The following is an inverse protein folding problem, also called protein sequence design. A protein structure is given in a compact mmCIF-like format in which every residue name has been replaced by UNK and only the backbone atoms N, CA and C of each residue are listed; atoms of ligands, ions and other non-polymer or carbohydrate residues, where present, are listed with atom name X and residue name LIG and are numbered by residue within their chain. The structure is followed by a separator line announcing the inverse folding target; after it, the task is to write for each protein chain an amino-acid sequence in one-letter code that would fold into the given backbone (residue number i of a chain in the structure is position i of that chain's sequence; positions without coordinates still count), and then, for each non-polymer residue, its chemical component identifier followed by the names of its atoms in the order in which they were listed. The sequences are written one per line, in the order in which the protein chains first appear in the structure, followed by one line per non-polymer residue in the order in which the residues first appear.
data_IF_646267105653
#
_entry.id   IF_646267105653
#
_cell.length_a   1.000
_cell.length_b   1.000
_cell.length_c   1.000
_cell.angle_alpha   90.00
_cell.angle_beta   90.00
_cell.angle_gamma   90.00
#
_symmetry.space_group_name_H-M   'P 1'
#
loop_
_entity.id
_entity.type
_entity.pdbx_description
1 polymer ?
#
# COMPACT_ATOMS: atom_id res chain seq x y z
N UNK A 1 28.57 74.20 -30.45
CA UNK A 1 27.69 73.43 -29.81
C UNK A 1 27.18 72.29 -30.46
N UNK A 2 26.53 72.00 -31.95
CA UNK A 2 26.11 71.22 -33.23
C UNK A 2 27.18 70.05 -32.93
N UNK A 3 28.47 69.76 -32.32
CA UNK A 3 29.60 68.87 -32.70
C UNK A 3 28.87 67.30 -31.66
N UNK A 4 28.20 67.77 -30.74
CA UNK A 4 27.58 66.76 -29.60
C UNK A 4 26.60 66.15 -29.90
N UNK A 5 25.55 66.95 -30.57
CA UNK A 5 24.25 66.10 -30.25
C UNK A 5 23.95 64.74 -30.69
N UNK A 6 25.02 64.31 -31.17
CA UNK A 6 24.74 63.51 -32.14
C UNK A 6 25.37 61.97 -30.61
N UNK A 7 26.29 62.62 -30.17
CA UNK A 7 26.63 61.78 -28.69
C UNK A 7 25.84 62.04 -27.91
N UNK A 8 24.95 62.71 -27.52
CA UNK A 8 23.62 62.87 -26.86
C UNK A 8 22.26 61.89 -27.53
N UNK A 9 21.81 61.95 -28.47
CA UNK A 9 21.10 61.32 -29.47
C UNK A 9 21.44 59.68 -28.93
N UNK A 10 23.03 59.29 -29.36
CA UNK A 10 23.52 58.31 -28.69
C UNK A 10 22.97 57.55 -27.69
N UNK A 11 23.93 58.31 -26.71
CA UNK A 11 23.85 57.63 -25.01
C UNK A 11 21.74 57.81 -24.40
N UNK A 12 21.25 58.82 -25.13
CA UNK A 12 19.62 58.50 -24.65
C UNK A 12 19.12 57.75 -25.80
N UNK A 13 19.50 57.14 -26.59
CA UNK A 13 19.14 55.56 -27.68
C UNK A 13 19.64 54.48 -26.28
N UNK A 14 20.90 54.41 -26.40
CA UNK A 14 21.38 53.26 -25.51
C UNK A 14 20.84 53.25 -24.24
N UNK A 15 20.48 54.34 -23.49
CA UNK A 15 19.57 54.29 -21.77
C UNK A 15 18.04 54.01 -22.65
N UNK A 16 17.89 54.34 -23.12
CA UNK A 16 15.94 53.63 -23.67
C UNK A 16 16.07 52.14 -24.27
N UNK A 17 17.46 51.78 -24.79
CA UNK A 17 17.26 50.07 -25.33
C UNK A 17 17.56 49.64 -23.69
N UNK A 18 18.36 50.08 -22.96
CA UNK A 18 19.02 49.41 -21.83
C UNK A 18 17.70 48.96 -20.84
N UNK A 19 16.66 50.93 -20.58
CA UNK A 19 15.62 50.66 -20.15
C UNK A 19 14.57 50.12 -20.48
N UNK A 20 14.20 49.46 -21.84
CA UNK A 20 13.33 48.45 -22.39
C UNK A 20 14.03 47.17 -22.47
N UNK A 21 14.92 46.47 -22.45
CA UNK A 21 15.55 45.83 -22.96
C UNK A 21 15.95 44.85 -21.79
N UNK A 22 16.32 45.88 -20.39
CA UNK A 22 16.92 45.39 -19.46
C UNK A 22 15.99 44.71 -17.99
N UNK A 23 14.90 44.65 -18.22
CA UNK A 23 13.95 44.15 -17.43
C UNK A 23 13.72 42.78 -18.02
N UNK A 24 13.64 42.76 -19.69
CA UNK A 24 12.90 41.84 -20.30
C UNK A 24 14.38 40.75 -20.10
N UNK A 25 15.65 40.73 -19.90
CA UNK A 25 16.73 39.80 -19.92
C UNK A 25 16.64 39.37 -18.26
N UNK A 26 16.25 40.35 -17.42
CA UNK A 26 16.49 39.88 -16.06
C UNK A 26 15.18 38.90 -15.82
N UNK A 27 14.37 38.86 -16.33
CA UNK A 27 13.16 38.34 -16.39
C UNK A 27 13.63 36.92 -16.94
N UNK A 28 14.19 36.76 -18.21
CA UNK A 28 14.71 35.91 -18.69
C UNK A 28 15.72 34.82 -17.53
N UNK A 29 16.30 35.38 -17.27
CA UNK A 29 17.48 35.09 -16.32
C UNK A 29 16.72 34.41 -15.07
N UNK A 30 16.06 35.22 -14.49
CA UNK A 30 14.73 34.80 -13.15
C UNK A 30 14.37 33.15 -13.61
N UNK A 31 13.27 33.11 -15.30
CA UNK A 31 13.13 32.42 -15.35
C UNK A 31 13.79 30.97 -16.05
N UNK A 32 15.19 31.37 -16.15
CA UNK A 32 16.05 30.10 -16.84
C UNK A 32 16.29 29.98 -15.37
N UNK A 33 16.87 30.23 -14.70
CA UNK A 33 17.24 30.48 -13.14
C UNK A 33 15.93 29.84 -12.19
N UNK A 34 14.62 29.88 -12.30
CA UNK A 34 13.99 29.20 -11.89
C UNK A 34 13.35 27.78 -12.62
N UNK A 35 14.03 27.79 -13.95
CA UNK A 35 13.55 26.34 -14.75
C UNK A 35 14.45 25.47 -14.24
N UNK A 36 15.98 26.00 -13.76
CA UNK A 36 17.71 25.16 -13.55
C UNK A 36 17.19 24.57 -12.01
N UNK A 37 16.53 25.56 -11.36
CA UNK A 37 15.72 24.98 -9.84
C UNK A 37 14.97 23.67 -9.64
N UNK A 38 14.05 24.45 -10.61
CA UNK A 38 12.95 23.32 -10.89
C UNK A 38 13.07 21.63 -11.17
N UNK A 39 14.45 22.39 -12.05
CA UNK A 39 14.75 20.55 -12.98
C UNK A 39 15.80 20.43 -11.86
N UNK A 40 16.28 20.22 -10.99
CA UNK A 40 17.13 20.18 -10.09
C UNK A 40 16.11 19.34 -8.71
N UNK A 41 15.00 19.70 -8.58
CA UNK A 41 14.24 20.02 -7.09
C UNK A 41 13.67 18.48 -7.65
N UNK A 42 13.54 17.80 -6.64
CA UNK A 42 13.12 16.12 -6.53
C UNK A 42 13.04 15.59 -5.07
N UNK A 43 11.93 14.87 -4.64
CA UNK A 43 11.61 13.94 -3.75
C UNK A 43 12.86 12.92 -3.96
N UNK A 44 13.30 12.33 -2.96
CA UNK A 44 13.23 11.45 -2.45
C UNK A 44 12.52 10.29 -1.43
N UNK A 45 12.19 9.29 -2.18
CA UNK A 45 11.16 8.42 -1.61
C UNK A 45 11.82 6.98 -0.99
N UNK A 46 11.49 6.50 -0.16
CA UNK A 46 11.97 5.04 0.18
C UNK A 46 10.65 4.46 0.03
N UNK A 47 10.50 2.95 -1.09
CA UNK A 47 9.24 2.21 -0.75
C UNK A 47 9.54 0.90 -1.17
N UNK A 48 8.37 0.21 -0.28
CA UNK A 48 8.33 -1.12 -0.18
C UNK A 48 8.23 -1.76 -1.21
N UNK A 49 7.67 -1.12 -2.05
CA UNK A 49 6.92 -1.24 -3.65
C UNK A 49 8.04 -2.66 -4.55
N UNK A 50 7.67 -3.08 -5.30
CA UNK A 50 8.47 -3.79 -6.33
C UNK A 50 9.14 -2.55 -6.91
N UNK A 51 10.51 -2.33 -7.49
CA UNK A 51 11.43 -1.36 -8.42
C UNK A 51 10.64 -0.93 -9.63
N UNK A 52 9.40 -1.58 -10.06
CA UNK A 52 9.34 -1.33 -11.50
C UNK A 52 7.79 -0.52 -11.74
N UNK A 53 7.45 -0.95 -10.21
CA UNK A 53 6.09 -0.50 -9.69
C UNK A 53 6.73 1.34 -9.63
N UNK A 54 7.65 1.45 -8.67
CA UNK A 54 7.81 2.45 -8.17
C UNK A 54 8.84 3.69 -9.70
N UNK A 55 9.48 2.36 -10.61
CA UNK A 55 9.68 3.51 -12.02
C UNK A 55 8.38 4.34 -12.73
N UNK A 56 7.27 3.47 -12.25
CA UNK A 56 5.98 3.66 -13.21
C UNK A 56 5.59 4.85 -12.20
N UNK A 57 5.52 5.03 -11.30
CA UNK A 57 4.73 5.76 -10.17
C UNK A 57 5.32 7.04 -10.66
N UNK A 58 7.01 7.20 -10.16
CA UNK A 58 7.69 7.73 -10.62
C UNK A 58 7.39 8.74 -12.39
N UNK A 59 7.67 7.70 -13.17
CA UNK A 59 7.27 8.27 -14.58
C UNK A 59 6.00 8.99 -15.15
N UNK A 60 5.03 8.25 -14.47
CA UNK A 60 3.44 8.71 -14.52
C UNK A 60 3.29 10.23 -13.79
N UNK A 61 3.75 10.11 -12.82
CA UNK A 61 3.86 11.64 -11.99
C UNK A 61 4.63 12.86 -12.87
N UNK A 62 5.21 12.23 -13.53
CA UNK A 62 6.76 13.14 -14.12
C UNK A 62 5.54 13.60 -14.98
N UNK A 63 5.12 12.28 -15.76
CA UNK A 63 4.25 12.96 -17.15
C UNK A 63 2.78 13.69 -16.75
N UNK A 64 2.45 13.52 -15.80
CA UNK A 64 1.53 14.59 -15.65
C UNK A 64 1.74 15.61 -14.75
N UNK A 65 2.46 15.89 -13.93
CA UNK A 65 2.79 17.41 -12.87
C UNK A 65 4.38 18.23 -13.48
N UNK A 66 4.58 17.73 -14.52
CA UNK A 66 6.01 17.87 -14.56
C UNK A 66 6.94 18.20 -13.73
N UNK A 67 6.54 17.05 -12.47
CA UNK A 67 7.77 17.29 -11.24
C UNK A 67 8.29 15.96 -11.16
N UNK A 68 9.74 16.19 -10.26
CA UNK A 68 10.60 14.80 -10.14
C UNK A 68 10.36 13.96 -9.10
N UNK A 69 10.12 12.98 -8.79
CA UNK A 69 10.33 11.88 -7.66
C UNK A 69 11.46 10.79 -8.21
N UNK A 70 12.34 10.15 -7.00
CA UNK A 70 13.23 9.36 -7.11
C UNK A 70 13.38 8.58 -5.87
N UNK A 71 12.14 6.85 -6.33
CA UNK A 71 11.57 6.10 -5.31
C UNK A 71 13.00 5.11 -5.34
N UNK A 72 12.99 4.80 -4.30
CA UNK A 72 13.80 3.57 -3.85
C UNK A 72 13.31 2.52 -3.43
N UNK A 73 13.26 1.29 -4.46
CA UNK A 73 12.83 0.13 -3.65
C UNK A 73 13.54 -0.64 -2.39
N UNK A 74 13.06 -0.78 -1.61
CA UNK A 74 14.12 -1.03 -0.42
C UNK A 74 13.15 -1.93 0.35
N UNK A 75 13.71 -3.62 1.03
CA UNK A 75 12.98 -4.09 1.60
C UNK A 75 12.58 -3.66 3.22
N UNK A 76 11.69 -3.78 4.29
CA UNK A 76 11.34 -3.07 5.75
C UNK A 76 13.30 -3.67 6.59
N UNK A 77 13.57 -4.18 6.18
CA UNK A 77 15.01 -4.34 6.92
C UNK A 77 16.09 -3.09 6.88
N UNK A 78 15.54 -3.05 4.70
CA UNK A 78 16.68 -2.48 4.38
C UNK A 78 16.07 -0.61 4.81
N UNK A 79 14.99 -0.33 4.57
CA UNK A 79 14.48 1.16 5.07
C UNK A 79 15.03 1.17 6.61
N UNK A 80 15.18 0.49 7.15
CA UNK A 80 15.09 0.41 8.68
C UNK A 80 16.51 0.96 9.26
N UNK A 81 17.26 -0.15 8.34
CA UNK A 81 18.89 0.14 8.33
C UNK A 81 19.44 1.64 7.80
N UNK A 82 18.67 1.81 6.69
CA UNK A 82 18.96 3.32 5.70
C UNK A 82 18.49 4.69 6.18
N UNK A 83 17.44 3.70 7.74
CA UNK A 83 17.29 5.58 8.36
C UNK A 83 17.74 5.48 9.67
N UNK A 84 19.15 4.31 10.33
CA UNK A 84 19.69 4.58 11.35
C UNK A 84 21.39 5.38 10.86
N UNK A 85 21.47 5.09 9.31
CA UNK A 85 23.22 5.28 8.94
C UNK A 85 23.25 7.22 8.69
N UNK A 86 23.99 7.76 9.52
CA UNK A 86 23.91 8.95 9.50
C UNK A 86 24.15 9.50 8.21
N UNK A 87 25.03 8.77 7.60
CA UNK A 87 26.34 8.87 6.31
C UNK A 87 25.08 8.68 4.61
N UNK A 88 23.97 7.86 4.87
CA UNK A 88 23.27 8.08 3.67
C UNK A 88 22.02 8.96 3.55
N UNK A 89 21.86 8.41 2.46
CA UNK A 89 20.18 9.23 1.76
C UNK A 89 19.43 8.87 2.31
N UNK A 90 18.96 9.81 2.74
CA UNK A 90 17.53 10.32 3.68
C UNK A 90 16.42 10.42 3.05
N UNK A 91 15.02 9.87 3.31
CA UNK A 91 13.88 9.92 1.97
C UNK A 91 13.29 11.27 3.04
N UNK A 92 12.38 12.09 2.02
CA UNK A 92 11.91 13.21 2.12
C UNK A 92 10.22 11.86 3.02
N UNK A 93 9.84 11.29 1.70
CA UNK A 93 8.61 10.53 1.87
C UNK A 93 9.15 8.85 2.20
N UNK A 94 7.95 8.39 3.24
CA UNK A 94 8.12 7.23 3.22
C UNK A 94 6.47 5.93 2.45
N UNK A 95 7.26 4.99 1.61
CA UNK A 95 6.12 4.45 1.21
C UNK A 95 5.99 3.15 1.62
N UNK A 96 5.20 2.36 3.18
CA UNK A 96 5.85 1.18 3.60
C UNK A 96 4.67 1.15 4.34
N UNK A 97 4.69 -0.21 4.87
CA UNK A 97 3.62 -1.20 5.83
C UNK A 97 3.09 -0.45 7.04
N UNK A 98 1.78 -0.34 7.24
CA UNK A 98 1.30 0.29 8.61
C UNK A 98 2.53 -0.05 9.74
N UNK A 99 2.94 -1.31 9.52
CA UNK A 99 3.82 -1.84 11.24
C UNK A 99 4.68 -0.71 11.02
N UNK A 100 5.89 -0.64 9.45
CA UNK A 100 6.89 0.29 9.51
C UNK A 100 6.83 1.57 9.80
N UNK A 101 5.66 2.13 9.51
CA UNK A 101 5.12 3.26 9.59
C UNK A 101 5.01 3.87 11.15
N UNK A 102 4.44 2.85 11.73
CA UNK A 102 4.27 2.69 13.25
C UNK A 102 5.46 2.58 14.34
N UNK A 103 6.18 1.87 13.77
CA UNK A 103 7.92 2.02 13.82
C UNK A 103 8.85 3.83 13.77
N UNK A 104 8.30 4.10 12.85
CA UNK A 104 8.85 4.90 12.71
C UNK A 104 8.13 6.44 13.24
N UNK A 105 7.22 6.25 13.48
CA UNK A 105 6.50 7.43 14.37
C UNK A 105 6.89 7.06 15.92
N UNK A 106 7.33 5.84 16.49
CA UNK A 106 7.67 5.79 17.82
C UNK A 106 9.79 6.29 17.60
N UNK A 107 10.07 6.10 16.58
CA UNK A 107 11.47 6.60 16.93
C UNK A 107 11.59 7.96 16.57
N UNK A 108 10.25 9.14 16.21
CA UNK A 108 10.35 10.25 16.42
C UNK A 108 10.84 10.89 15.26
N UNK A 109 10.97 10.32 13.93
CA UNK A 109 11.49 10.53 12.73
C UNK A 109 10.22 10.96 11.98
N UNK A 110 9.21 10.71 12.19
CA UNK A 110 7.69 11.58 10.92
C UNK A 110 7.14 13.13 11.34
N UNK A 111 6.80 13.52 10.70
CA UNK A 111 6.43 14.95 10.58
C UNK A 111 5.09 15.04 10.12
N UNK A 112 4.09 15.42 10.68
CA UNK A 112 2.27 15.60 10.52
C UNK A 112 2.61 16.01 8.98
N UNK A 113 1.14 15.12 8.25
CA UNK A 113 0.75 15.56 7.50
C UNK A 113 -0.76 15.39 6.65
N UNK A 114 -1.21 16.63 6.33
CA UNK A 114 -2.69 16.66 6.09
C UNK A 114 -2.90 17.50 5.12
N UNK A 115 -3.75 16.94 3.88
CA UNK A 115 -4.46 17.72 2.89
C UNK A 115 -5.97 17.24 2.97
N UNK A 116 -6.88 18.13 1.93
CA UNK A 116 -8.19 17.60 1.69
C UNK A 116 -8.64 16.37 0.90
N UNK A 117 -7.19 15.60 0.40
CA UNK A 117 -6.99 14.58 0.26
C UNK A 117 -7.34 13.30 1.30
N UNK A 118 -5.93 13.50 2.41
CA UNK A 118 -6.26 12.39 3.27
C UNK A 118 -6.84 12.54 4.77
N UNK A 119 -7.78 13.91 4.60
CA UNK A 119 -8.45 13.93 5.54
C UNK A 119 -10.03 12.69 5.02
N UNK A 120 -10.17 11.97 3.94
CA UNK A 120 -10.93 11.73 3.72
C UNK A 120 -10.67 10.05 3.70
N UNK A 121 -9.45 10.18 3.88
CA UNK A 121 -8.97 8.55 4.70
C UNK A 121 -9.66 7.73 5.95
N UNK A 122 -10.37 6.96 6.21
CA UNK A 122 -10.96 6.66 7.43
C UNK A 122 -9.98 6.31 8.63
N UNK A 123 -10.42 7.05 9.79
CA UNK A 123 -9.84 7.29 10.97
C UNK A 123 -8.98 5.51 11.42
N UNK A 124 -9.62 4.44 11.27
CA UNK A 124 -9.27 3.40 10.94
C UNK A 124 -7.43 3.09 10.17
N UNK A 125 -7.48 3.67 9.32
CA UNK A 125 -6.25 3.81 7.98
C UNK A 125 -5.60 4.60 7.83
N UNK A 126 -5.21 5.30 9.00
CA UNK A 126 -4.67 6.57 9.47
C UNK A 126 -4.16 6.57 10.74
N UNK A 127 -3.03 7.77 10.88
CA UNK A 127 -2.59 7.67 12.20
C UNK A 127 -3.36 9.15 12.88
N UNK A 128 -3.69 8.94 14.41
CA UNK A 128 -4.43 10.19 14.78
C UNK A 128 -3.93 11.57 14.85
N UNK A 129 -2.77 11.60 14.39
CA UNK A 129 -1.69 12.78 15.01
C UNK A 129 -1.00 13.06 13.55
N UNK A 130 -1.67 12.66 12.41
CA UNK A 130 -1.39 12.74 11.20
C UNK A 130 -0.02 12.11 10.04
N UNK A 131 0.66 11.66 11.30
CA UNK A 131 1.83 11.06 11.06
C UNK A 131 2.22 10.03 10.10
N UNK A 132 1.22 9.80 9.59
CA UNK A 132 1.18 8.61 8.31
C UNK A 132 -0.36 8.56 7.61
N UNK A 133 -0.51 8.07 6.53
CA UNK A 133 -1.82 8.09 6.12
C UNK A 133 -1.70 6.44 5.02
N UNK A 134 -2.53 6.08 4.93
CA UNK A 134 -3.35 4.62 4.51
C UNK A 134 -3.50 5.15 3.01
N UNK A 135 -2.69 4.87 2.29
CA UNK A 135 -3.13 4.64 0.48
C UNK A 135 -3.60 3.27 0.25
N UNK A 136 -2.93 2.21 0.35
CA UNK A 136 -4.23 1.05 -0.61
C UNK A 136 -3.96 0.07 0.61
N UNK A 137 -5.10 -1.16 0.45
CA UNK A 137 -4.82 -1.81 1.42
C UNK A 137 -5.28 -3.29 0.43
N UNK A 138 -4.87 -5.00 0.50
CA UNK A 138 -5.15 -5.53 0.86
C UNK A 138 -5.64 -6.99 1.42
N UNK A 139 -7.35 -7.04 1.40
CA UNK A 139 -7.64 -7.92 2.39
C UNK A 139 -7.56 -9.38 1.88
N UNK A 140 -7.60 -9.99 3.17
CA UNK A 140 -7.77 -11.43 3.36
C UNK A 140 -9.33 -11.68 2.64
N UNK A 141 -9.53 -12.51 1.26
CA UNK A 141 -10.51 -13.12 0.55
C UNK A 141 -10.48 -14.81 0.74
N UNK A 142 -12.02 -15.03 0.57
CA UNK A 142 -11.98 -16.37 0.04
C UNK A 142 -12.03 -16.79 -1.49
N UNK A 143 -11.41 -17.75 -2.16
CA UNK A 143 -10.84 -18.05 -3.70
C UNK A 143 -11.89 -19.21 -3.52
N UNK A 144 -12.62 -19.68 -4.17
CA UNK A 144 -13.55 -20.75 -4.19
C UNK A 144 -13.37 -21.64 -6.09
N UNK A 145 -12.90 -23.14 -5.74
CA UNK A 145 -13.29 -23.44 -7.63
C UNK A 145 -14.70 -23.11 -8.04
N UNK A 146 -14.50 -23.31 -9.13
CA UNK A 146 -15.69 -23.26 -9.78
C UNK A 146 -16.97 -24.47 -9.49
N UNK A 147 -16.05 -25.38 -9.31
CA UNK A 147 -17.07 -26.52 -8.95
C UNK A 147 -17.97 -26.49 -7.54
N UNK A 148 -16.95 -26.01 -6.52
CA UNK A 148 -17.38 -25.99 -5.35
C UNK A 148 -18.32 -24.70 -5.40
N UNK A 149 -17.96 -24.12 -5.88
CA UNK A 149 -19.18 -22.45 -6.17
C UNK A 149 -20.13 -22.71 -6.44
N UNK A 150 -20.36 -23.41 -7.74
CA UNK A 150 -21.71 -23.90 -8.21
C UNK A 150 -22.58 -24.68 -7.16
N UNK A 151 -21.70 -25.82 -6.31
CA UNK A 151 -22.22 -26.44 -5.68
C UNK A 151 -22.69 -25.84 -4.32
N UNK A 152 -21.67 -25.07 -3.50
CA UNK A 152 -21.58 -24.84 -2.24
C UNK A 152 -21.52 -23.18 -2.09
N UNK A 153 -21.33 -22.45 -2.95
CA UNK A 153 -20.42 -21.15 -3.04
C UNK A 153 -21.85 -20.10 -1.80
N UNK A 154 -23.25 -20.34 -2.09
CA UNK A 154 -24.79 -19.79 -1.65
C UNK A 154 -24.32 -19.89 -0.16
N UNK A 155 -23.61 -21.18 0.41
CA UNK A 155 -24.02 -20.91 1.30
C UNK A 155 -22.64 -20.32 2.24
N UNK A 156 -21.36 -19.97 1.95
CA UNK A 156 -20.34 -19.45 2.41
C UNK A 156 -20.46 -17.87 1.95
N UNK A 157 -20.51 -17.30 3.94
CA UNK A 157 -20.44 -16.18 4.05
C UNK A 157 -19.48 -15.70 5.16
N UNK A 158 -18.94 -16.57 6.03
CA UNK A 158 -18.75 -16.00 7.07
C UNK A 158 -17.39 -17.24 7.35
N UNK A 159 -16.60 -16.72 8.09
CA UNK A 159 -15.70 -17.75 8.56
C UNK A 159 -15.52 -18.96 9.23
N UNK A 160 -16.81 -18.89 9.78
CA UNK A 160 -17.54 -19.96 10.86
C UNK A 160 -18.34 -21.36 9.36
N UNK A 161 -18.60 -20.47 8.31
CA UNK A 161 -19.04 -21.48 6.90
C UNK A 161 -17.99 -22.72 7.04
N UNK A 162 -16.84 -22.51 6.73
CA UNK A 162 -15.95 -23.46 6.83
C UNK A 162 -15.52 -24.31 7.26
N UNK A 163 -16.09 -24.50 8.64
CA UNK A 163 -15.96 -25.87 9.08
C UNK A 163 -17.45 -26.30 8.79
N UNK A 164 -18.60 -25.92 7.93
CA UNK A 164 -20.45 -26.61 7.84
C UNK A 164 -19.68 -28.32 6.90
N UNK A 165 -19.06 -27.98 6.22
CA UNK A 165 -18.68 -28.72 4.43
C UNK A 165 -17.39 -30.02 5.45
N UNK A 166 -17.74 -30.92 6.00
CA UNK A 166 -16.63 -32.09 6.15
C UNK A 166 -15.95 -32.65 5.36
N UNK A 167 -16.30 -32.85 3.99
CA UNK A 167 -15.55 -32.93 2.73
C UNK A 167 -14.65 -31.64 2.18
N UNK A 168 -14.62 -30.62 2.33
CA UNK A 168 -14.52 -29.61 2.21
C UNK A 168 -12.65 -29.82 1.97
N UNK A 169 -11.73 -29.49 0.88
CA UNK A 169 -10.75 -29.46 1.15
C UNK A 169 -9.92 -28.15 0.84
N UNK A 170 -9.24 -27.74 1.86
CA UNK A 170 -9.01 -26.30 1.88
C UNK A 170 -7.46 -25.86 1.90
N UNK A 171 -7.38 -24.92 1.14
CA UNK A 171 -5.57 -24.44 0.88
C UNK A 171 -5.54 -23.09 1.70
N UNK A 172 -4.86 -23.32 2.72
CA UNK A 172 -4.86 -22.33 3.66
C UNK A 172 -3.73 -21.74 4.03
N UNK A 173 -2.83 -20.39 4.26
CA UNK A 173 -1.71 -19.74 4.61
C UNK A 173 -0.96 -20.52 5.74
N UNK A 174 0.28 -20.51 5.47
CA UNK A 174 0.76 -20.67 6.69
C UNK A 174 1.17 -19.52 7.82
N UNK A 175 0.61 -19.18 8.82
CA UNK A 175 0.20 -18.07 9.52
C UNK A 175 1.61 -17.47 10.60
N UNK A 176 2.77 -18.31 10.01
CA UNK A 176 3.80 -18.25 10.40
C UNK A 176 4.70 -17.57 9.61
N UNK A 177 4.64 -17.86 8.34
CA UNK A 177 5.41 -17.74 7.54
C UNK A 177 5.26 -16.43 6.46
N UNK A 178 4.53 -15.50 6.98
CA UNK A 178 4.51 -14.42 5.49
C UNK A 178 3.79 -13.57 6.68
N UNK A 179 4.20 -12.00 6.59
CA UNK A 179 3.73 -10.78 7.69
C UNK A 179 1.85 -10.86 7.03
N UNK A 180 1.82 -10.55 6.46
CA UNK A 180 -0.25 -10.67 5.77
C UNK A 180 -0.48 -11.98 6.84
N UNK A 181 -0.28 -12.86 6.63
CA UNK A 181 -0.61 -14.16 7.49
C UNK A 181 -0.55 -14.12 8.36
N UNK A 182 0.41 -13.51 9.19
CA UNK A 182 1.13 -13.08 10.44
C UNK A 182 -0.26 -12.04 11.10
N UNK A 183 -0.56 -11.12 10.31
CA UNK A 183 -1.48 -10.19 10.63
C UNK A 183 -2.78 -10.53 11.02
N UNK A 184 -3.45 -11.46 9.65
CA UNK A 184 -4.32 -12.58 9.65
C UNK A 184 -4.49 -12.98 10.83
N UNK A 185 -3.63 -13.61 11.60
CA UNK A 185 -3.64 -14.17 13.15
C UNK A 185 -3.77 -13.63 14.17
N UNK A 186 -3.17 -12.29 14.14
CA UNK A 186 -2.97 -11.30 14.94
C UNK A 186 -4.84 -10.54 15.32
N UNK A 187 -5.07 -9.98 13.92
CA UNK A 187 -6.87 -9.66 14.22
C UNK A 187 -7.91 -10.76 14.30
N UNK A 188 -7.53 -11.61 13.81
CA UNK A 188 -8.14 -12.75 14.13
C UNK A 188 -8.43 -13.28 15.81
N UNK A 189 -7.22 -13.56 16.55
CA UNK A 189 -7.45 -13.32 17.67
C UNK A 189 -7.64 -12.41 17.98
N UNK A 190 -7.93 -10.85 18.07
CA UNK A 190 -7.95 -10.05 18.57
C UNK A 190 -9.91 -9.72 18.40
N UNK A 191 -10.34 -10.45 17.22
CA UNK A 191 -11.68 -10.34 17.38
C UNK A 191 -12.76 -11.64 17.72
N UNK A 192 -12.28 -12.91 18.02
CA UNK A 192 -12.37 -13.74 18.48
C UNK A 192 -12.41 -14.07 19.84
N UNK A 193 -11.13 -13.18 20.27
CA UNK A 193 -10.18 -13.66 21.60
C UNK A 193 -9.92 -15.14 21.83
N UNK A 194 -9.18 -15.43 22.44
CA UNK A 194 -7.75 -16.36 22.34
C UNK A 194 -8.46 -18.11 21.76
N UNK A 195 -9.20 -18.26 23.27
CA UNK A 195 -9.73 -19.59 23.26
C UNK A 195 -11.06 -20.27 22.12
N UNK A 196 -11.71 -19.13 21.59
CA UNK A 196 -12.54 -19.16 20.57
C UNK A 196 -11.62 -19.34 19.56
N UNK A 197 -10.74 -18.49 19.03
CA UNK A 197 -9.85 -18.74 18.26
C UNK A 197 -8.67 -20.17 18.11
N UNK A 198 -8.70 -20.60 18.96
CA UNK A 198 -8.09 -22.06 19.22
C UNK A 198 -8.92 -23.03 18.65
N UNK A 199 -10.20 -22.51 19.63
CA UNK A 199 -10.92 -24.17 19.18
C UNK A 199 -11.38 -23.63 17.74
N UNK A 200 -11.60 -22.35 16.94
CA UNK A 200 -11.93 -22.52 15.46
C UNK A 200 -10.39 -23.05 14.56
N UNK A 201 -9.46 -22.53 14.97
CA UNK A 201 -8.61 -23.06 14.05
C UNK A 201 -7.95 -24.46 14.19
N UNK A 202 -8.19 -25.08 15.03
CA UNK A 202 -8.03 -26.36 15.59
C UNK A 202 -9.12 -27.53 14.49
N UNK A 203 -10.01 -26.55 14.71
CA UNK A 203 -11.43 -27.79 14.01
C UNK A 203 -11.33 -27.49 12.31
N UNK A 204 -10.50 -25.93 12.16
CA UNK A 204 -10.16 -25.90 10.54
C UNK A 204 -9.24 -26.57 10.12
N UNK A 205 -7.99 -27.22 11.00
CA UNK A 205 -6.87 -27.99 10.40
C UNK A 205 -7.66 -28.93 10.13
N UNK A 206 -8.49 -29.54 10.37
CA UNK A 206 -9.34 -30.71 9.68
C UNK A 206 -9.25 -30.96 8.48
N UNK A 207 -9.74 -29.63 7.54
CA UNK A 207 -9.99 -29.42 6.18
C UNK A 207 -8.51 -28.64 5.82
N UNK A 208 -7.62 -28.33 6.49
CA UNK A 208 -6.41 -28.28 5.55
C UNK A 208 -5.73 -28.88 5.03
N UNK A 209 -5.94 -28.90 3.78
CA UNK A 209 -5.21 -30.33 2.98
C UNK A 209 -3.44 -29.82 2.68
N UNK A 210 -3.20 -28.69 3.44
CA UNK A 210 -1.67 -27.76 2.91
C UNK A 210 -1.92 -26.56 3.55
N UNK A 211 -0.95 -26.16 4.38
CA UNK A 211 -0.62 -24.82 4.40
C UNK A 211 0.30 -24.28 3.34
N UNK A 212 0.28 -23.27 3.34
CA UNK A 212 1.73 -22.96 1.95
C UNK A 212 1.61 -21.52 2.20
N UNK A 213 3.12 -20.97 2.06
CA UNK A 213 4.34 -20.13 2.48
C UNK A 213 3.93 -18.97 1.02
N UNK A 214 3.06 -18.91 0.60
CA UNK A 214 2.86 -17.86 -0.65
C UNK A 214 1.00 -17.92 -0.71
N UNK A 215 1.03 -17.21 -0.81
CA UNK A 215 -1.27 -16.72 -0.83
C UNK A 215 -1.58 -17.15 -2.49
N UNK A 216 -0.38 -17.03 -3.74
CA UNK A 216 -0.47 -18.02 -5.02
C UNK A 216 -0.61 -19.01 -5.41
N UNK A 217 -0.24 -19.81 -4.40
CA UNK A 217 0.21 -21.58 -3.56
C UNK A 217 -1.48 -21.86 -3.75
N UNK A 218 -2.27 -21.07 -2.41
CA UNK A 218 -3.67 -20.99 -2.39
C UNK A 218 -4.70 -20.78 -3.46
N UNK A 219 -4.66 -20.05 -4.18
CA UNK A 219 -5.08 -19.56 -5.44
C UNK A 219 -4.80 -20.47 -6.90
N UNK A 220 -3.50 -21.12 -6.75
CA UNK A 220 -3.04 -22.25 -8.02
C UNK A 220 -3.91 -23.18 -7.63
N UNK A 221 -3.83 -23.97 -6.32
CA UNK A 221 -4.63 -25.16 -6.12
C UNK A 221 -6.14 -25.19 -5.74
N UNK A 222 -6.60 -24.08 -5.80
CA UNK A 222 -7.94 -23.64 -5.96
C UNK A 222 -8.40 -24.09 -7.69
N UNK A 223 -7.57 -23.24 -8.45
CA UNK A 223 -7.81 -23.15 -9.72
C UNK A 223 -6.93 -24.30 -10.35
N UNK A 224 -6.44 -25.05 -10.20
CA UNK A 224 -6.42 -26.68 -10.67
C UNK A 224 -7.17 -27.28 -10.23
N UNK A 225 -8.21 -27.14 -9.19
CA UNK A 225 -8.94 -28.18 -8.29
C UNK A 225 -8.39 -29.23 -7.13
N UNK A 226 -7.24 -28.63 -6.77
CA UNK A 226 -6.58 -29.39 -5.77
C UNK A 226 -7.32 -29.39 -4.54
N UNK A 227 -8.09 -28.45 -5.07
CA UNK A 227 -8.60 -27.50 -3.33
C UNK A 227 -10.36 -27.01 -3.88
N UNK A 228 -10.94 -27.45 -2.67
CA UNK A 228 -12.20 -26.59 -3.25
C UNK A 228 -12.09 -25.46 -2.86
N UNK A 229 -11.81 -25.12 -1.91
CA UNK A 229 -11.26 -23.31 -1.52
C UNK A 229 -10.04 -23.05 -0.80
N UNK A 230 -9.69 -21.92 -0.95
CA UNK A 230 -8.41 -21.09 -0.51
C UNK A 230 -9.20 -19.95 0.15
N UNK A 231 -7.85 -19.81 1.28
CA UNK A 231 -7.47 -18.11 1.70
C UNK A 231 -6.53 -17.72 1.41
N UNK A 232 -6.64 -16.26 0.43
CA UNK A 232 -5.82 -15.90 -0.02
C UNK A 232 -5.77 -14.22 0.13
N UNK A 233 -4.91 -13.66 -0.39
CA UNK A 233 -5.03 -12.05 -0.35
C UNK A 233 -5.95 -11.70 -1.28
N UNK A 234 -6.28 -10.62 -2.05
CA UNK A 234 -7.09 -10.22 -2.49
C UNK A 234 -6.57 -9.67 -4.04
N UNK A 235 -5.65 -8.94 -4.00
CA UNK A 235 -4.82 -8.64 -4.75
C UNK A 235 -4.34 -10.18 -5.45
N UNK A 236 -3.48 -11.11 -5.38
CA UNK A 236 -3.64 -12.28 -6.21
C UNK A 236 -4.61 -13.20 -6.45
N UNK A 237 -5.64 -13.02 -5.85
CA UNK A 237 -6.84 -13.77 -6.38
C UNK A 237 -7.11 -12.78 -7.57
N UNK A 238 -7.13 -11.35 -7.70
CA UNK A 238 -7.91 -10.73 -8.27
C UNK A 238 -7.20 -11.07 -9.89
N UNK A 239 -6.11 -11.27 -9.52
CA UNK A 239 -4.93 -11.46 -10.46
C UNK A 239 -5.22 -12.83 -11.87
N UNK A 240 -5.11 -14.07 -10.60
CA UNK A 240 -5.43 -14.83 -11.37
C UNK A 240 -7.04 -14.89 -12.07
N UNK A 241 -8.07 -14.37 -11.51
CA UNK A 241 -9.40 -14.08 -12.06
C UNK A 241 -9.37 -13.19 -13.15
N UNK A 242 -8.73 -12.19 -13.06
CA UNK A 242 -8.15 -11.39 -14.51
C UNK A 242 -7.86 -12.52 -15.60
N UNK A 243 -6.98 -12.91 -15.12
CA UNK A 243 -6.00 -14.24 -15.94
C UNK A 243 -6.91 -15.70 -16.85
N UNK A 244 -7.90 -14.99 -15.99
CA UNK A 244 -9.25 -16.11 -16.54
C UNK A 244 -8.86 -17.48 -15.89
N UNK A 245 -8.17 -17.76 -14.87
CA UNK A 245 -8.59 -18.89 -13.94
C UNK A 245 -9.71 -19.45 -13.37
N UNK A 246 -10.68 -20.45 -13.62
CA UNK A 246 -11.76 -21.03 -12.84
C UNK A 246 -11.98 -20.88 -11.52
N UNK A 247 -11.83 -19.79 -10.70
CA UNK A 247 -12.44 -19.46 -9.25
C UNK A 247 -13.26 -17.76 -9.32
N UNK A 248 -14.00 -18.34 -8.21
CA UNK A 248 -14.65 -17.25 -7.22
C UNK A 248 -14.10 -17.05 -6.10
N UNK A 249 -13.86 -15.60 -6.03
CA UNK A 249 -13.70 -14.21 -5.52
C UNK A 249 -15.33 -14.57 -4.02
N UNK A 250 -14.92 -14.68 -2.98
CA UNK A 250 -16.07 -14.33 -1.64
C UNK A 250 -15.30 -13.50 -0.83
N UNK A 251 -16.17 -12.60 -0.17
CA UNK A 251 -15.78 -11.46 0.94
C UNK A 251 -16.15 -12.58 2.46
N UNK A 252 -15.97 -12.64 3.06
CA UNK A 252 -15.95 -12.78 4.82
C UNK A 252 -17.30 -11.55 5.10
N UNK A 253 -18.25 -11.57 5.68
CA UNK A 253 -19.47 -10.51 5.80
C UNK A 253 -19.09 -10.63 7.12
N UNK A 254 -18.95 -11.39 7.75
CA UNK A 254 -17.69 -11.25 9.58
C UNK A 254 -17.04 -10.51 9.56
N UNK A 255 -16.27 -10.32 8.27
CA UNK A 255 -15.17 -9.59 8.35
C UNK A 255 -14.14 -10.54 7.96
N UNK A 256 -12.78 -9.34 7.66
CA UNK A 256 -11.43 -9.78 7.30
C UNK A 256 -10.33 -8.72 7.77
N UNK A 257 -8.98 -9.39 7.97
CA UNK A 257 -7.97 -8.60 7.95
C UNK A 257 -7.48 -7.99 6.50
N UNK A 258 -6.85 -6.92 6.89
CA UNK A 258 -5.96 -6.30 5.71
C UNK A 258 -4.58 -6.19 5.90
N UNK A 259 -4.09 -5.87 4.47
CA UNK A 259 -2.19 -5.35 5.22
C UNK A 259 -2.49 -3.87 4.50
N UNK A 260 -1.73 -2.72 4.93
CA UNK A 260 -2.02 -1.41 4.92
C UNK A 260 -1.31 -1.21 4.27
N UNK A 261 -0.68 -0.74 3.35
CA UNK A 261 0.42 0.36 2.84
C UNK A 261 -0.05 1.75 2.94
N UNK A 262 1.24 2.51 3.60
CA UNK A 262 0.60 4.12 3.74
C UNK A 262 1.97 4.93 3.42
N UNK A 263 1.50 5.85 3.55
CA UNK A 263 2.40 7.28 3.10
C UNK A 263 2.78 7.89 4.31
N UNK A 264 4.24 8.51 4.48
CA UNK A 264 4.56 9.42 5.89
C UNK A 264 5.38 10.44 5.21
N UNK A 265 5.87 11.42 5.80
CA UNK A 265 6.44 12.56 5.77
C UNK A 265 7.39 12.56 6.67
N UNK A 266 8.94 12.56 6.43
CA UNK A 266 9.96 12.47 7.32
C UNK A 266 10.26 13.84 7.78
N UNK A 267 11.17 13.26 8.93
CA UNK A 267 11.70 14.97 9.78
C UNK A 267 13.11 15.70 8.16
N UNK A 268 13.37 15.16 7.53
CA UNK A 268 14.20 15.37 6.49
C UNK A 268 13.77 16.15 5.44
N UNK A 269 12.47 16.09 4.87
CA UNK A 269 11.56 16.67 4.18
C UNK A 269 11.76 18.33 4.27
N UNK A 270 11.86 18.84 3.40
CA UNK A 270 12.16 20.63 3.40
C UNK A 270 11.27 21.15 2.44
N UNK A 271 10.68 19.95 1.29
CA UNK A 271 10.16 20.47 0.05
C UNK A 271 8.49 20.38 0.31
N UNK A 272 7.62 21.13 0.98
CA UNK A 272 6.25 20.98 1.58
C UNK A 272 5.81 20.94 0.30
N UNK A 273 5.71 21.71 -0.80
CA UNK A 273 5.07 21.89 -1.82
C UNK A 273 4.81 20.66 -2.79
N UNK A 274 6.05 19.96 -3.07
CA UNK A 274 6.37 18.58 -4.03
C UNK A 274 5.92 17.54 -3.35
N UNK A 275 5.97 17.55 -1.91
CA UNK A 275 5.46 16.46 -1.18
C UNK A 275 4.21 16.29 -1.44
N UNK A 276 3.28 17.39 -0.88
CA UNK A 276 1.51 17.58 -1.03
C UNK A 276 1.36 17.35 -2.55
N UNK A 277 1.68 17.39 -3.77
CA UNK A 277 1.81 17.48 -5.18
C UNK A 277 1.78 16.07 -5.26
N UNK A 278 2.96 15.20 -4.09
CA UNK A 278 3.22 13.55 -4.71
C UNK A 278 2.22 12.95 -3.82
N UNK A 279 2.19 13.18 -2.47
CA UNK A 279 0.91 12.44 -1.37
C UNK A 279 -0.17 12.34 -2.03
N UNK A 280 -0.75 13.41 -2.32
CA UNK A 280 -2.25 13.52 -3.28
C UNK A 280 -1.92 12.98 -4.30
N UNK A 281 -1.20 12.60 -4.85
CA UNK A 281 -1.52 12.28 -6.69
C UNK A 281 -1.61 10.88 -6.33
N UNK A 282 -1.16 10.44 -5.51
CA UNK A 282 -0.95 9.12 -4.97
C UNK A 282 -2.17 8.31 -4.99
N UNK A 283 -2.70 8.78 -4.33
CA UNK A 283 -4.59 8.57 -4.22
C UNK A 283 -5.59 8.93 -5.58
N UNK A 284 -4.36 9.23 -6.41
CA UNK A 284 -5.19 9.20 -7.94
C UNK A 284 -5.97 7.89 -8.63
N UNK A 285 -6.38 7.95 -9.61
CA UNK A 285 -6.81 6.69 -10.27
C UNK A 285 -5.68 6.36 -10.95
N UNK A 286 -4.89 7.52 -11.61
CA UNK A 286 -3.47 6.98 -12.60
C UNK A 286 -2.12 6.46 -11.71
N UNK A 287 -2.60 6.86 -10.05
CA UNK A 287 -1.69 6.07 -9.36
C UNK A 287 -2.12 4.18 -9.25
N UNK A 288 -2.84 4.42 -9.28
CA UNK A 288 -3.88 3.06 -8.89
C UNK A 288 -3.29 2.25 -10.29
N UNK A 289 -3.61 2.56 -11.18
CA UNK A 289 -3.71 2.27 -12.70
C UNK A 289 -2.15 1.51 -13.08
N UNK A 290 -1.16 2.75 -12.73
CA UNK A 290 0.14 1.95 -12.20
C UNK A 290 0.48 0.66 -11.64
N UNK A 291 -0.35 0.67 -10.38
CA UNK A 291 0.04 -1.01 -9.99
C UNK A 291 -1.06 -1.96 -10.66
N UNK A 292 -1.94 -1.50 -11.07
CA UNK A 292 -3.03 -2.59 -11.80
C UNK A 292 -2.09 -2.93 -13.14
N UNK A 293 -1.42 -1.73 -13.77
CA UNK A 293 -0.68 -2.75 -14.98
C UNK A 293 0.40 -3.33 -14.52
N UNK A 294 1.36 -3.41 -13.34
CA UNK A 294 1.84 -4.34 -12.93
C UNK A 294 1.64 -6.06 -12.58
N UNK A 295 -0.43 -5.58 -12.70
CA UNK A 295 -0.59 -7.04 -11.63
C UNK A 295 -0.91 -6.79 -10.28
N UNK A 296 -0.71 -5.78 -9.55
CA UNK A 296 -1.08 -5.27 -8.22
C UNK A 296 -2.16 -4.42 -8.16
N UNK A 297 -3.00 -5.55 -7.76
CA UNK A 297 -4.58 -5.52 -7.57
C UNK A 297 -4.97 -4.93 -6.19
N UNK A 298 -4.70 -3.90 -5.58
CA UNK A 298 -4.92 -3.15 -4.28
C UNK A 298 -6.68 -2.74 -4.39
N UNK A 299 -6.94 -2.84 -3.13
CA UNK A 299 -8.01 -1.33 -2.90
C UNK A 299 -7.56 -0.13 -2.29
N UNK A 300 -8.10 0.69 -2.49
CA UNK A 300 -7.93 2.23 -1.86
C UNK A 300 -8.29 2.25 -0.58
N UNK A 301 -7.85 3.18 0.02
CA UNK A 301 -8.32 3.49 1.06
C UNK A 301 -8.70 4.52 1.44
N UNK A 302 -9.11 5.74 0.22
CA UNK A 302 -9.85 6.55 0.29
C UNK A 302 -11.15 5.59 -0.26
N UNK A 303 -12.53 5.86 0.35
CA UNK A 303 -14.18 5.38 0.04
C UNK A 303 -14.47 5.15 -1.51
N UNK A 304 -14.75 4.49 -2.25
CA UNK A 304 -14.75 4.81 -3.48
C UNK A 304 -16.09 4.87 -3.49
N UNK A 305 -16.33 5.23 -5.29
CA UNK A 305 -17.62 5.93 -5.34
C UNK A 305 -18.44 4.71 -5.83
N UNK A 306 -18.25 3.56 -6.50
CA UNK A 306 -18.78 2.26 -6.41
C UNK A 306 -17.79 1.78 -5.77
N UNK A 307 -18.25 1.14 -4.43
CA UNK A 307 -17.66 -0.28 -3.81
C UNK A 307 -17.27 -1.73 -4.51
N UNK A 308 -16.12 -1.53 -4.72
CA UNK A 308 -16.00 -3.17 -5.02
C UNK A 308 -17.08 -4.46 -4.51
N UNK A 309 -17.51 -5.04 -4.98
CA UNK A 309 -18.22 -6.14 -4.37
C UNK A 309 -17.95 -7.73 -5.31
N UNK A 310 -17.55 -8.58 -4.23
CA UNK A 310 -17.64 -9.98 -4.44
C UNK A 310 -18.72 -10.77 -6.04
N UNK A 311 -18.35 -12.29 -5.90
CA UNK A 311 -18.73 -13.04 -7.24
C UNK A 311 -20.40 -13.21 -6.77
N UNK A 312 -21.25 -12.17 -5.09
CA UNK A 312 -22.20 -12.82 -5.30
C UNK A 312 -23.15 -11.13 -4.48
N UNK A 313 -22.11 -10.25 -4.98
CA UNK A 313 -22.70 -8.68 -5.05
C UNK A 313 -22.42 -8.08 -4.00
N UNK A 314 -21.43 -8.46 -2.83
CA UNK A 314 -21.47 -8.14 -1.34
C UNK A 314 -19.88 -7.21 -1.55
N UNK A 315 -20.51 -6.34 -0.72
CA UNK A 315 -19.17 -5.44 -0.23
C UNK A 315 -18.03 -5.83 0.83
N UNK A 316 -17.28 -5.60 0.74
CA UNK A 316 -16.23 -5.81 1.57
C UNK A 316 -16.11 -5.24 2.61
N UNK A 317 -16.24 -6.40 3.63
CA UNK A 317 -16.61 -6.05 5.79
C UNK A 317 -15.12 -6.14 5.99
N UNK A 318 -14.50 -4.89 6.54
CA UNK A 318 -13.03 -4.94 7.76
C UNK A 318 -13.26 -6.17 8.75
N UNK A 319 -11.87 -6.33 9.52
CA UNK A 319 -12.07 -6.16 11.00
C UNK A 319 -12.55 -4.64 11.53
N UNK A 320 -13.35 -4.02 12.69
CA UNK A 320 -13.28 -3.05 13.20
C UNK A 320 -12.42 -2.48 13.90
N UNK A 321 -12.01 -3.47 14.36
CA UNK A 321 -10.48 -3.02 15.03
C UNK A 321 -9.12 -3.61 14.55
N UNK A 322 -7.76 -3.19 14.40
CA UNK A 322 -6.88 -3.82 14.61
C UNK A 322 -5.85 -2.67 15.52
N UNK A 323 -5.53 -4.02 16.55
CA UNK A 323 -4.97 -3.88 17.13
C UNK A 323 -3.13 -3.86 17.02
N UNK A 324 -2.29 -3.24 17.25
CA UNK A 324 -1.01 -2.92 17.05
C UNK A 324 -0.43 -3.92 18.19
N UNK A 325 0.14 -5.28 17.44
CA UNK A 325 1.14 -6.12 17.99
C UNK A 325 2.48 -5.61 17.83
N UNK A 326 3.24 -5.62 18.82
CA UNK A 326 4.33 -5.64 19.38
C UNK A 326 5.31 -6.81 18.10
N UNK A 327 6.21 -6.61 18.07
CA UNK A 327 7.04 -7.55 17.07
C UNK A 327 7.14 -9.14 17.66
N UNK A 328 7.25 -8.67 19.07
CA UNK A 328 7.14 -9.27 19.90
C UNK A 328 5.85 -10.44 20.21
N UNK A 329 5.07 -9.81 20.67
CA UNK A 329 3.17 -10.20 20.25
C UNK A 329 2.83 -10.97 19.19
N UNK A 330 3.29 -10.56 18.00
CA UNK A 330 2.92 -11.28 16.73
C UNK A 330 3.85 -12.48 16.78
N UNK A 331 5.38 -12.55 16.76
CA UNK A 331 5.98 -13.81 16.97
C UNK A 331 5.39 -14.56 18.61
N UNK A 332 5.03 -13.99 18.95
CA UNK A 332 4.32 -15.10 20.56
C UNK A 332 3.20 -15.72 19.94
N UNK A 333 2.49 -15.43 19.35
CA UNK A 333 1.05 -15.55 18.90
C UNK A 333 1.61 -16.48 17.54
N UNK A 334 2.82 -16.70 17.08
CA UNK A 334 2.96 -17.39 15.92
C UNK A 334 3.55 -18.54 16.35
N UNK A 335 4.08 -18.74 17.19
CA UNK A 335 4.89 -19.79 18.17
C UNK A 335 4.08 -20.34 18.93
N UNK A 336 2.88 -19.35 19.18
CA UNK A 336 1.26 -20.53 20.24
C UNK A 336 0.63 -21.30 18.74
N UNK A 337 0.11 -20.88 17.79
CA UNK A 337 -0.16 -21.45 16.50
C UNK A 337 0.36 -22.60 16.18
N UNK A 338 2.24 -22.32 15.80
CA UNK A 338 2.74 -23.42 15.26
C UNK A 338 2.76 -24.80 16.11
N UNK A 339 2.22 -24.64 17.66
CA UNK A 339 2.63 -25.75 18.38
C UNK A 339 1.50 -26.01 19.21
N UNK A 340 0.43 -25.41 19.00
CA UNK A 340 -1.08 -25.74 19.24
C UNK A 340 -1.60 -26.18 18.36
N UNK A 341 -1.78 -25.27 17.31
CA UNK A 341 -3.02 -26.09 16.38
C UNK A 341 -2.04 -26.65 15.01
N UNK A 342 -0.71 -25.83 14.54
CA UNK A 342 -0.32 -26.62 13.26
C UNK A 342 0.18 -27.78 13.25
N UNK A 343 1.12 -28.17 14.35
CA UNK A 343 1.75 -29.61 15.14
C UNK A 343 0.90 -29.71 16.05
N UNK A 344 -0.38 -29.65 16.36
CA UNK A 344 -0.95 -29.63 17.59
C UNK A 344 -0.51 -31.29 18.39
N UNK A 345 -1.01 -31.42 19.31
CA UNK A 345 -0.64 -32.63 19.73
C UNK A 345 -1.28 -34.07 19.62
N UNK A 346 -0.74 -34.90 18.95
CA UNK A 346 -1.25 -36.30 17.97
C UNK A 346 -1.91 -36.77 19.40
N UNK A 347 -3.01 -36.92 19.16
CA UNK A 347 -4.00 -37.40 20.42
C UNK A 347 -3.66 -38.85 20.28
#
# INVERSE_FOLDING_TARGET
MKKFVPFIVLSLFVILLLGLCGPILVQRQQEEAQRAYEAERHLVVFSDLPQDVNDGLAQRFYEQKHLRVQIYSKSDSEIRQSLKDDGGVKPDILIASEDDLQAQKKNGILQPYASPVTDKVPPSMKDPEQLWNGLWYNPMVFVLSQAYYERRGMQIQSWDDLLTDPGMVLAFPDLASMDMAGEFLCSFVEMRGMEDSERYLSSLQSHVAAYSKSMSVNVRRVASGEADMGVADASVARQYYKDGAPIFILYPQDGTSYWLTGAAVTNWCEDGELTNAFIDWLYSPDAIDVLRQRHIFLSEALPPANPEVDAKGRELVLFPVKKQYSDQGRRDLQAWWIKSIRFGKEK
#
